data_IF_578418337813
#
_entry.id   IF_578418337813
#
_cell.length_a   1.000
_cell.length_b   1.000
_cell.length_c   1.000
_cell.angle_alpha   90.00
_cell.angle_beta   90.00
_cell.angle_gamma   90.00
#
_symmetry.space_group_name_H-M   'P 1'
#
loop_
_entity.id
_entity.type
_entity.pdbx_description
1 polymer ?
#
# COMPACT_ATOMS: atom_id res chain seq x y z
N UNK A 1 -11.74 0.12 25.73
CA UNK A 1 -12.14 -0.40 24.28
C UNK A 1 -10.93 0.37 23.46
N UNK A 2 -10.48 -0.34 22.46
CA UNK A 2 -9.77 0.51 21.76
C UNK A 2 -9.70 0.78 20.46
N UNK A 3 -11.21 1.13 20.42
CA UNK A 3 -11.87 1.47 18.85
C UNK A 3 -10.66 2.76 18.43
N UNK A 4 -11.07 3.65 19.83
CA UNK A 4 -10.29 5.10 19.28
C UNK A 4 -9.30 4.94 18.69
N UNK A 5 -8.34 4.01 19.68
CA UNK A 5 -6.99 3.71 19.37
C UNK A 5 -7.16 3.11 18.15
N UNK A 6 -7.74 2.62 17.76
CA UNK A 6 -7.35 1.39 16.14
C UNK A 6 -7.73 2.25 14.70
N UNK A 7 -8.83 3.21 15.80
CA UNK A 7 -9.41 4.27 14.71
C UNK A 7 -7.84 4.77 14.02
N UNK A 8 -7.18 5.52 15.03
CA UNK A 8 -5.82 6.32 15.13
C UNK A 8 -4.69 5.64 14.49
N UNK A 9 -4.54 4.61 14.84
CA UNK A 9 -3.32 4.25 13.83
C UNK A 9 -3.83 3.65 12.64
N UNK A 10 -4.84 3.72 12.11
CA UNK A 10 -5.14 2.78 11.09
C UNK A 10 -5.05 3.97 9.82
N UNK A 11 -5.48 4.98 10.91
CA UNK A 11 -5.47 7.04 10.26
C UNK A 11 -4.15 7.27 9.60
N UNK A 12 -3.06 6.64 10.90
CA UNK A 12 -1.66 7.46 10.55
C UNK A 12 -1.54 6.69 9.48
N UNK A 13 -1.70 4.84 9.85
CA UNK A 13 -0.66 4.37 8.55
C UNK A 13 -1.60 4.71 7.34
N UNK A 14 -2.13 4.65 6.98
CA UNK A 14 -2.95 5.16 5.78
C UNK A 14 -2.21 6.21 4.87
N UNK A 15 -2.42 7.49 6.14
CA UNK A 15 -1.38 8.54 5.66
C UNK A 15 -0.39 8.07 5.43
N UNK A 16 0.09 7.53 5.69
CA UNK A 16 1.84 7.49 6.21
C UNK A 16 2.11 6.78 4.34
N UNK A 17 1.22 5.51 4.42
CA UNK A 17 1.37 4.87 3.01
C UNK A 17 0.81 5.34 1.75
N UNK A 18 -0.09 6.57 1.69
CA UNK A 18 -0.59 7.42 0.88
C UNK A 18 0.71 8.06 0.25
N UNK A 19 1.62 8.67 1.62
CA UNK A 19 2.29 9.72 1.15
C UNK A 19 3.28 8.92 0.06
N UNK A 20 3.70 7.82 0.76
CA UNK A 20 4.72 7.08 0.41
C UNK A 20 4.58 6.81 -1.17
N UNK A 21 3.03 6.28 -1.49
CA UNK A 21 2.85 6.09 -2.61
C UNK A 21 3.07 7.16 -3.60
N UNK A 22 2.70 8.41 -2.74
CA UNK A 22 2.77 9.86 -4.33
C UNK A 22 3.90 10.35 -4.16
N UNK A 23 4.86 10.35 -3.45
CA UNK A 23 6.54 10.68 -3.08
C UNK A 23 7.35 9.47 -4.60
N UNK A 24 6.41 7.83 -4.43
CA UNK A 24 7.41 7.53 -5.47
C UNK A 24 7.06 7.33 -6.70
N UNK A 25 5.86 8.28 -6.85
CA UNK A 25 5.83 8.89 -8.30
C UNK A 25 6.57 9.96 -8.75
N UNK A 26 7.99 10.77 -7.46
CA UNK A 26 8.53 11.18 -8.44
C UNK A 26 9.73 10.94 -7.89
N UNK A 27 10.33 9.77 -7.15
CA UNK A 27 11.67 9.75 -6.89
C UNK A 27 11.25 8.19 -6.47
N UNK A 28 13.32 7.27 -7.06
CA UNK A 28 13.12 6.48 -6.28
C UNK A 28 13.14 6.11 -4.80
N UNK A 29 12.20 4.94 -4.55
CA UNK A 29 12.12 4.45 -3.32
C UNK A 29 13.68 4.79 -1.75
N UNK A 30 14.72 4.83 -2.74
CA UNK A 30 16.24 4.83 -2.79
C UNK A 30 16.45 5.69 -1.99
N UNK A 31 15.39 7.18 -2.34
CA UNK A 31 15.92 8.77 -2.03
C UNK A 31 15.28 8.97 -1.37
N UNK A 32 13.97 8.53 -0.76
CA UNK A 32 12.69 8.93 0.20
C UNK A 32 13.57 8.59 1.55
N UNK A 33 13.51 9.80 2.44
CA UNK A 33 13.65 9.71 4.08
C UNK A 33 12.72 9.62 4.92
N UNK A 34 12.43 9.01 5.74
CA UNK A 34 11.29 9.19 6.81
C UNK A 34 11.28 10.40 7.16
N UNK A 35 12.62 11.64 7.00
CA UNK A 35 12.19 12.90 7.20
C UNK A 35 10.97 13.61 6.13
N UNK A 36 11.15 13.01 5.22
CA UNK A 36 10.67 14.09 3.84
C UNK A 36 9.10 12.89 3.86
N UNK A 37 8.85 11.84 4.21
CA UNK A 37 7.74 11.40 3.88
C UNK A 37 6.95 11.97 5.22
N UNK A 38 7.20 12.39 6.48
CA UNK A 38 5.96 12.45 7.67
C UNK A 38 6.33 14.63 7.81
N UNK A 39 7.12 14.71 6.69
CA UNK A 39 7.15 16.45 6.53
C UNK A 39 5.76 16.47 5.53
N UNK A 40 5.69 15.36 4.45
CA UNK A 40 4.48 15.33 3.50
C UNK A 40 3.20 15.16 4.31
N UNK A 41 3.44 14.35 5.01
CA UNK A 41 1.83 13.78 5.21
C UNK A 41 1.69 14.59 6.74
N UNK A 42 2.51 15.60 7.09
CA UNK A 42 2.23 16.76 8.53
C UNK A 42 2.36 15.29 9.94
N UNK A 43 2.97 14.72 9.65
CA UNK A 43 3.36 13.62 10.94
C UNK A 43 4.24 14.29 11.53
N UNK A 44 4.47 13.39 12.85
CA UNK A 44 5.59 13.63 13.31
C UNK A 44 6.23 12.31 13.25
N UNK A 45 7.61 12.57 13.30
CA UNK A 45 8.58 11.53 13.08
C UNK A 45 8.78 10.64 13.72
N UNK A 46 8.51 10.86 15.19
CA UNK A 46 8.46 9.70 15.92
C UNK A 46 7.34 8.98 16.50
N UNK A 47 5.88 9.74 15.64
CA UNK A 47 4.94 8.31 15.71
C UNK A 47 5.45 7.76 14.19
N UNK A 48 5.74 8.17 13.29
CA UNK A 48 6.42 6.91 11.89
C UNK A 48 7.25 6.22 12.90
N UNK A 49 8.01 6.25 13.77
CA UNK A 49 9.10 5.53 14.71
C UNK A 49 7.92 4.08 15.61
N UNK A 50 6.85 4.46 16.00
CA UNK A 50 5.96 3.87 16.80
C UNK A 50 5.27 2.42 15.65
N UNK A 51 5.04 2.80 14.31
CA UNK A 51 4.77 1.95 13.72
C UNK A 51 5.59 1.43 12.61
N UNK A 52 6.62 1.86 12.23
CA UNK A 52 7.74 1.15 11.26
C UNK A 52 8.96 1.56 11.75
N UNK A 53 10.15 0.91 11.16
CA UNK A 53 11.38 1.19 12.03
C UNK A 53 12.50 2.14 10.81
N UNK A 54 11.46 1.72 9.22
CA UNK A 54 12.13 2.54 8.20
C UNK A 54 11.58 2.68 7.09
N UNK A 55 11.54 3.16 6.40
CA UNK A 55 11.17 3.13 4.39
C UNK A 55 10.38 1.69 4.22
N UNK A 56 11.71 1.15 3.97
CA UNK A 56 11.82 -0.63 3.65
C UNK A 56 10.59 -0.86 4.76
N UNK A 57 10.34 -1.33 5.40
CA UNK A 57 9.13 -1.96 6.31
C UNK A 57 8.16 -1.14 5.81
N UNK A 58 8.03 -0.09 5.74
CA UNK A 58 6.52 0.76 5.67
C UNK A 58 6.26 0.20 4.32
N UNK A 59 7.36 -0.20 2.98
CA UNK A 59 6.79 -0.77 1.79
C UNK A 59 6.57 -1.86 1.93
N UNK A 60 6.85 -3.22 2.55
CA UNK A 60 6.81 -4.18 2.73
C UNK A 60 5.29 -5.04 3.05
N UNK A 61 4.78 -3.63 3.71
CA UNK A 61 3.71 -3.95 4.54
C UNK A 61 2.52 -3.32 3.35
N UNK A 62 2.33 -2.56 2.69
CA UNK A 62 2.26 -1.98 1.51
C UNK A 62 2.37 -2.72 0.79
N UNK A 63 3.31 -3.76 0.36
CA UNK A 63 3.37 -5.03 -0.73
C UNK A 63 2.57 -5.89 -0.54
N UNK A 64 2.98 -6.42 0.92
CA UNK A 64 2.07 -7.84 1.49
C UNK A 64 0.39 -7.35 1.38
N UNK A 65 -0.18 -5.88 1.99
CA UNK A 65 -1.52 -6.36 1.95
C UNK A 65 -2.02 -5.74 0.22
N UNK A 66 -0.51 -5.48 -0.55
CA UNK A 66 -1.37 -5.55 -2.28
C UNK A 66 -1.43 -7.01 -2.77
N UNK A 67 -0.49 -7.91 -1.76
CA UNK A 67 -0.48 -9.17 -2.22
C UNK A 67 -1.91 -9.81 -2.05
N UNK A 68 -2.34 -9.60 -0.48
CA UNK A 68 -3.55 -10.40 0.35
C UNK A 68 -4.88 -9.60 -1.06
N UNK A 69 -4.85 -8.40 -1.27
CA UNK A 69 -6.09 -8.07 -2.09
C UNK A 69 -6.17 -8.79 -3.31
N UNK A 70 -4.78 -9.19 -4.02
CA UNK A 70 -4.75 -9.62 -5.08
C UNK A 70 -5.26 -11.56 -5.34
N UNK A 71 -4.83 -11.84 -3.90
CA UNK A 71 -5.21 -12.87 -3.40
C UNK A 71 -6.79 -13.45 -2.81
N UNK A 72 -7.49 -12.04 -2.82
CA UNK A 72 -8.75 -12.07 -2.05
C UNK A 72 -9.51 -11.88 -3.66
N UNK A 73 -9.26 -11.19 -4.50
CA UNK A 73 -9.52 -11.05 -6.00
C UNK A 73 -9.60 -12.53 -6.64
N UNK A 74 -8.84 -13.17 -6.47
CA UNK A 74 -8.22 -14.63 -7.54
C UNK A 74 -9.55 -15.35 -6.82
N UNK A 75 -9.37 -15.30 -5.05
CA UNK A 75 -10.65 -16.25 -4.87
C UNK A 75 -11.75 -16.08 -5.23
N UNK A 76 -12.51 -14.86 -5.10
CA UNK A 76 -13.76 -13.99 -5.38
C UNK A 76 -13.86 -14.70 -6.89
N UNK A 77 -13.19 -14.71 -7.55
CA UNK A 77 -13.08 -14.97 -9.18
C UNK A 77 -11.78 -15.86 -9.47
N UNK A 78 -12.19 -16.96 -9.52
CA UNK A 78 -11.01 -18.01 -9.52
C UNK A 78 -10.93 -17.92 -11.41
N UNK A 79 -9.51 -18.38 -11.25
CA UNK A 79 -9.25 -18.49 -12.79
C UNK A 79 -9.48 -19.92 -13.22
N UNK A 80 -10.09 -19.98 -14.32
CA UNK A 80 -10.58 -21.14 -15.05
C UNK A 80 -10.31 -21.59 -15.98
N UNK A 81 -9.06 -22.16 -16.15
CA UNK A 81 -7.71 -22.28 -16.97
C UNK A 81 -8.64 -23.21 -18.36
N UNK A 82 -9.89 -23.54 -18.14
CA UNK A 82 -10.75 -24.42 -19.39
C UNK A 82 -11.53 -23.02 -20.21
N UNK A 83 -11.51 -22.20 -19.40
CA UNK A 83 -12.37 -21.23 -20.30
C UNK A 83 -12.01 -19.82 -19.93
N UNK A 84 -12.85 -18.55 -21.00
CA UNK A 84 -11.84 -17.54 -21.17
C UNK A 84 -11.45 -16.17 -20.04
N UNK A 85 -11.89 -16.74 -18.97
CA UNK A 85 -11.55 -16.16 -17.32
C UNK A 85 -9.71 -15.63 -17.43
N UNK A 86 -9.27 -16.23 -18.15
CA UNK A 86 -7.88 -15.81 -18.16
C UNK A 86 -7.39 -14.52 -19.00
N UNK A 87 -8.36 -14.88 -20.41
CA UNK A 87 -8.03 -13.82 -21.38
C UNK A 87 -8.77 -12.24 -20.55
N UNK A 88 -9.85 -12.55 -19.56
CA UNK A 88 -10.31 -11.76 -19.24
C UNK A 88 -9.70 -10.96 -18.03
N UNK A 89 -8.94 -11.42 -17.78
CA UNK A 89 -8.13 -10.63 -16.02
C UNK A 89 -7.07 -9.91 -16.92
N UNK A 90 -6.14 -10.66 -18.11
CA UNK A 90 -5.32 -9.78 -18.43
C UNK A 90 -6.27 -8.89 -19.25
N UNK A 91 -7.09 -8.62 -19.37
CA UNK A 91 -7.67 -7.49 -20.74
C UNK A 91 -8.21 -6.39 -19.45
N UNK A 92 -8.36 -7.24 -18.33
CA UNK A 92 -8.82 -5.99 -17.09
C UNK A 92 -7.56 -5.85 -16.63
N UNK A 93 -6.47 -5.54 -16.76
CA UNK A 93 -5.27 -5.44 -16.48
C UNK A 93 -4.38 -4.07 -16.89
N UNK A 94 -4.77 -4.76 -18.43
CA UNK A 94 -4.23 -3.95 -19.42
C UNK A 94 -5.39 -2.49 -19.80
N UNK A 95 -6.75 -2.60 -19.52
CA UNK A 95 -7.47 -1.18 -19.14
C UNK A 95 -7.25 -0.61 -17.63
N UNK A 96 -7.02 -1.25 -16.85
CA UNK A 96 -6.26 -0.36 -15.76
C UNK A 96 -4.69 0.50 -15.81
N UNK A 97 -4.10 0.22 -16.78
CA UNK A 97 -2.81 0.59 -17.28
C UNK A 97 -3.11 1.45 -18.29
N UNK A 98 -3.59 1.71 -19.03
CA UNK A 98 -4.27 2.48 -19.97
C UNK A 98 -5.17 3.70 -19.07
#
# INVERSE_FOLDING_TARGET
MQKKTDRRVRKTKNQLKTGLAQLMREKSIREITVKELVDAVDINRSTFYLHYSDIPGLLAEVENEMMEEMQRAIREHPIDPGKDTVYYFIQDLFHVID
#
